data_IF_692610947883
#
_entry.id   IF_692610947883
#
_cell.length_a   1.000
_cell.length_b   1.000
_cell.length_c   1.000
_cell.angle_alpha   90.00
_cell.angle_beta   90.00
_cell.angle_gamma   90.00
#
_symmetry.space_group_name_H-M   'P 1'
#
loop_
_entity.id
_entity.type
_entity.pdbx_description
1 polymer ?
#
# COMPACT_ATOMS: atom_id res chain seq x y z
N UNK A 1 49.40 -48.96 -36.82
CA UNK A 1 49.00 -48.39 -35.70
C UNK A 1 47.74 -47.98 -35.29
N UNK A 2 47.25 -48.67 -34.24
CA UNK A 2 45.46 -47.68 -34.31
C UNK A 2 45.92 -47.39 -32.86
N UNK A 3 45.21 -45.88 -32.86
CA UNK A 3 45.20 -44.54 -31.93
C UNK A 3 43.78 -44.92 -31.27
N UNK A 4 43.69 -45.49 -30.13
CA UNK A 4 42.37 -45.33 -29.28
C UNK A 4 41.54 -43.87 -28.45
N UNK A 5 41.03 -43.63 -28.95
CA UNK A 5 40.17 -42.01 -28.08
C UNK A 5 39.62 -42.83 -27.26
N UNK A 6 39.91 -42.72 -25.91
CA UNK A 6 39.08 -42.50 -24.61
C UNK A 6 38.32 -41.75 -24.53
N UNK A 7 36.69 -41.98 -24.58
CA UNK A 7 35.80 -40.71 -24.42
C UNK A 7 35.43 -41.02 -22.95
N UNK A 8 35.95 -39.88 -21.97
CA UNK A 8 35.66 -39.18 -20.87
C UNK A 8 33.86 -39.20 -20.41
N UNK A 9 32.75 -40.18 -20.30
CA UNK A 9 31.41 -39.93 -19.98
C UNK A 9 31.67 -39.28 -18.95
N UNK A 10 31.24 -38.06 -18.53
CA UNK A 10 31.37 -37.51 -17.62
C UNK A 10 29.75 -38.07 -16.49
N UNK A 11 30.55 -38.60 -15.32
CA UNK A 11 29.23 -39.10 -14.58
C UNK A 11 27.80 -38.60 -14.29
N UNK A 12 26.91 -39.23 -14.12
CA UNK A 12 25.35 -37.79 -14.26
C UNK A 12 24.98 -37.30 -12.66
N UNK A 13 25.61 -37.76 -11.86
CA UNK A 13 25.80 -37.43 -10.61
C UNK A 13 26.81 -36.58 -10.18
N UNK A 14 27.12 -35.29 -11.53
CA UNK A 14 27.86 -34.19 -11.52
C UNK A 14 26.99 -33.15 -11.84
N UNK A 15 25.94 -33.71 -12.88
CA UNK A 15 25.10 -32.92 -13.56
C UNK A 15 23.81 -33.01 -12.41
N UNK A 16 23.79 -33.53 -11.70
CA UNK A 16 22.47 -33.44 -10.79
C UNK A 16 22.92 -32.29 -9.54
N UNK A 17 24.40 -32.05 -9.47
CA UNK A 17 25.07 -31.46 -8.45
C UNK A 17 25.10 -29.72 -8.58
N UNK A 18 25.46 -29.78 -10.01
CA UNK A 18 25.05 -28.56 -10.93
C UNK A 18 23.90 -28.16 -11.10
N UNK A 19 22.61 -28.71 -10.75
CA UNK A 19 21.52 -28.66 -10.78
C UNK A 19 20.80 -27.70 -10.06
N UNK A 20 21.54 -28.46 -9.12
CA UNK A 20 20.68 -27.79 -7.64
C UNK A 20 21.82 -26.75 -6.86
N UNK A 21 22.48 -26.37 -7.40
CA UNK A 21 23.01 -25.03 -6.49
C UNK A 21 22.64 -24.10 -7.22
N UNK A 22 21.63 -23.80 -8.76
CA UNK A 22 21.42 -22.97 -9.22
C UNK A 22 19.90 -22.74 -8.97
N UNK A 23 19.11 -23.28 -8.34
CA UNK A 23 17.63 -23.26 -7.64
C UNK A 23 18.08 -22.35 -6.28
N UNK A 24 18.58 -22.64 -5.47
CA UNK A 24 18.88 -21.91 -4.16
C UNK A 24 18.95 -19.98 -4.05
N UNK A 25 18.83 -19.60 -5.28
CA UNK A 25 19.38 -18.03 -4.86
C UNK A 25 17.64 -17.27 -5.53
N UNK A 26 16.54 -17.59 -5.18
CA UNK A 26 15.41 -17.25 -4.91
C UNK A 26 15.44 -16.53 -3.81
N UNK A 27 16.53 -15.15 -3.20
CA UNK A 27 16.64 -14.46 -2.54
C UNK A 27 15.13 -13.48 -2.42
N UNK A 28 14.00 -14.12 -1.76
CA UNK A 28 13.70 -13.12 -1.25
C UNK A 28 13.95 -11.77 -1.11
N UNK A 29 14.20 -10.76 -1.69
CA UNK A 29 14.30 -9.63 -1.39
C UNK A 29 12.91 -8.81 -0.92
N UNK A 30 12.37 -8.97 0.33
CA UNK A 30 11.27 -8.44 0.88
C UNK A 30 12.18 -7.06 1.14
N UNK A 31 11.69 -6.28 0.18
CA UNK A 31 12.17 -4.98 -0.18
C UNK A 31 11.34 -3.57 0.61
N UNK A 32 11.70 -3.54 1.95
CA UNK A 32 11.09 -2.30 2.78
C UNK A 32 11.17 -0.75 1.70
N UNK A 33 10.19 -1.04 1.68
CA UNK A 33 9.59 0.60 0.49
C UNK A 33 9.87 1.44 1.08
N UNK A 34 11.03 2.47 0.70
CA UNK A 34 10.61 3.92 0.85
C UNK A 34 9.30 4.75 1.18
N UNK A 35 9.07 5.29 1.82
CA UNK A 35 8.06 7.06 1.84
C UNK A 35 7.89 6.93 0.47
N UNK A 36 8.63 7.60 -0.41
CA UNK A 36 8.36 8.03 -1.83
C UNK A 36 7.69 6.92 -2.86
N UNK A 37 8.04 5.45 -2.86
CA UNK A 37 7.14 3.89 -3.31
C UNK A 37 5.99 4.05 -3.04
N UNK A 38 5.85 4.08 -1.38
CA UNK A 38 4.56 4.41 -0.91
C UNK A 38 3.62 4.87 -1.63
N UNK A 39 4.17 6.24 -1.01
CA UNK A 39 2.83 7.40 -1.82
C UNK A 39 2.91 7.54 -3.39
N UNK A 40 3.75 7.27 -4.20
CA UNK A 40 3.66 6.51 -5.41
C UNK A 40 2.55 5.57 -5.87
N UNK A 41 2.88 5.03 -5.03
CA UNK A 41 1.91 3.60 -5.37
C UNK A 41 0.33 3.99 -4.91
N UNK A 42 0.29 4.52 -4.08
CA UNK A 42 -1.02 4.81 -3.46
C UNK A 42 -1.75 6.64 -4.80
N UNK A 43 -0.79 6.88 -4.55
CA UNK A 43 -1.24 8.18 -6.20
C UNK A 43 -1.73 7.31 -7.03
N UNK A 44 -0.97 6.30 -7.45
CA UNK A 44 -0.87 5.69 -8.76
C UNK A 44 -2.34 4.72 -9.10
N UNK A 45 -2.85 4.50 -7.48
CA UNK A 45 -4.12 3.38 -7.35
C UNK A 45 -5.30 4.60 -7.25
N UNK A 46 -5.27 5.81 -6.77
CA UNK A 46 -5.93 6.94 -6.48
C UNK A 46 -6.94 7.33 -8.14
N UNK A 47 -5.68 7.43 -8.90
CA UNK A 47 -5.83 7.05 -10.77
C UNK A 47 -6.77 6.44 -11.19
N UNK A 48 -6.70 5.13 -10.37
CA UNK A 48 -7.69 4.03 -11.35
C UNK A 48 -9.08 3.86 -10.04
N UNK A 49 -9.50 4.81 -9.38
CA UNK A 49 -10.83 4.80 -9.14
C UNK A 49 -11.86 5.29 -9.67
N UNK A 50 -13.21 4.64 -9.50
CA UNK A 50 -14.30 5.87 -10.20
C UNK A 50 -15.01 5.81 -9.47
N UNK A 51 -15.71 6.97 -9.24
CA UNK A 51 -17.03 7.17 -8.40
C UNK A 51 -17.83 6.00 -8.78
N UNK A 52 -18.79 5.77 -7.64
CA UNK A 52 -19.11 4.31 -7.96
C UNK A 52 -19.35 3.13 -7.57
N UNK A 53 -17.91 2.67 -7.61
CA UNK A 53 -17.65 1.84 -6.77
C UNK A 53 -17.77 1.21 -5.65
N UNK A 54 -18.26 -0.05 -5.61
CA UNK A 54 -18.22 -0.59 -4.15
C UNK A 54 -17.26 0.00 -2.80
N UNK A 55 -17.19 -0.24 -1.59
CA UNK A 55 -15.89 0.01 -0.73
C UNK A 55 -15.42 -1.30 -0.86
N UNK A 56 -15.87 -2.21 -1.02
CA UNK A 56 -14.79 -3.78 -1.29
C UNK A 56 -13.89 -3.55 -2.86
N UNK A 57 -14.76 -2.71 -3.67
CA UNK A 57 -13.85 -2.66 -4.90
C UNK A 57 -12.77 -1.40 -4.32
N UNK A 58 -13.11 -0.40 -3.69
CA UNK A 58 -12.14 0.56 -3.35
C UNK A 58 -11.00 -0.03 -2.14
N UNK A 59 -11.16 -0.86 -1.34
CA UNK A 59 -10.24 -1.42 -0.58
C UNK A 59 -9.25 -2.92 -1.21
N UNK A 60 -10.16 -3.45 -2.39
CA UNK A 60 -9.00 -4.15 -2.88
C UNK A 60 -8.57 -3.15 -4.03
N UNK A 61 -8.46 -1.97 -4.55
CA UNK A 61 -7.73 -1.45 -5.59
C UNK A 61 -6.38 -0.77 -4.51
N UNK A 62 -7.12 -0.20 -3.20
CA UNK A 62 -6.09 1.14 -2.85
C UNK A 62 -5.14 0.20 -1.92
N UNK A 63 -6.02 -1.20 -1.19
CA UNK A 63 -5.22 -2.06 -0.22
C UNK A 63 -5.66 -1.67 0.99
N UNK A 64 -5.42 -2.95 2.05
CA UNK A 64 -5.83 -3.11 3.34
C UNK A 64 -4.28 -3.38 4.25
N UNK A 65 -3.70 -3.99 3.62
CA UNK A 65 -2.31 -4.07 4.25
C UNK A 65 -1.70 -3.12 4.83
N UNK A 66 -0.57 -2.96 6.26
CA UNK A 66 -0.09 -2.06 6.35
C UNK A 66 1.20 -1.81 5.79
N UNK A 67 1.27 -0.89 5.87
CA UNK A 67 2.91 -0.08 4.87
C UNK A 67 3.87 0.48 5.97
N UNK A 68 5.28 -0.69 5.78
CA UNK A 68 6.24 -0.16 6.33
C UNK A 68 7.41 0.75 5.73
N UNK A 69 7.69 1.34 6.55
CA UNK A 69 7.88 2.63 6.19
C UNK A 69 9.49 2.38 6.51
N UNK A 70 10.21 2.56 5.96
CA UNK A 70 11.85 2.49 6.65
C UNK A 70 12.55 3.82 6.55
N UNK A 71 12.52 4.60 7.43
CA UNK A 71 13.08 5.86 7.97
C UNK A 71 14.61 5.81 7.51
N UNK A 72 15.39 5.41 7.71
CA UNK A 72 16.75 4.99 7.64
C UNK A 72 17.40 5.01 8.81
N UNK A 73 18.72 4.80 8.98
CA UNK A 73 19.85 3.54 9.21
C UNK A 73 19.56 4.20 11.20
N UNK A 74 19.37 5.14 11.91
CA UNK A 74 18.72 5.55 12.81
C UNK A 74 17.36 5.69 13.37
N UNK A 75 16.27 5.06 13.22
CA UNK A 75 15.25 5.40 13.43
C UNK A 75 14.59 4.19 13.17
N UNK A 76 13.57 3.31 13.80
CA UNK A 76 12.63 1.92 13.90
C UNK A 76 11.79 2.21 12.70
N UNK A 77 11.52 1.37 11.92
CA UNK A 77 10.64 1.09 11.10
C UNK A 77 9.36 1.41 11.37
N UNK A 78 8.93 2.19 11.19
CA UNK A 78 7.54 2.95 11.36
C UNK A 78 6.74 1.68 10.33
N UNK A 79 5.17 0.93 11.47
CA UNK A 79 4.03 0.64 10.40
C UNK A 79 3.30 1.27 10.60
N UNK A 80 2.42 1.63 9.14
CA UNK A 80 1.60 2.64 9.06
C UNK A 80 0.12 2.16 8.32
N UNK A 81 -0.86 2.00 9.35
CA UNK A 81 -2.29 1.41 8.47
C UNK A 81 -2.44 1.54 7.30
N UNK A 82 -3.27 0.94 6.60
CA UNK A 82 -3.36 1.22 5.07
C UNK A 82 -5.27 0.85 5.23
N UNK A 83 -6.09 1.42 4.82
CA UNK A 83 -5.85 3.16 5.25
C UNK A 83 -5.52 3.10 6.74
N UNK A 84 -4.71 4.57 6.84
CA UNK A 84 -4.31 5.23 7.47
C UNK A 84 -5.53 5.69 9.32
N UNK A 85 -6.60 6.04 8.78
CA UNK A 85 -7.70 6.25 9.93
C UNK A 85 -8.69 5.54 8.72
N UNK A 86 -10.44 5.73 9.25
CA UNK A 86 -11.25 5.93 9.46
C UNK A 86 -11.94 6.53 10.32
N UNK A 87 -13.31 6.92 9.34
CA UNK A 87 -14.51 7.21 10.12
C UNK A 87 -15.65 7.20 9.92
N UNK A 88 -16.69 6.91 10.57
CA UNK A 88 -17.82 6.17 9.93
C UNK A 88 -19.05 7.69 10.89
N UNK A 89 -19.67 7.88 10.40
CA UNK A 89 -20.79 8.97 10.79
C UNK A 89 -22.13 8.41 9.92
N UNK A 90 -23.59 8.47 10.64
CA UNK A 90 -24.66 8.28 10.59
C UNK A 90 -25.51 9.38 10.49
N UNK A 91 -25.95 10.13 8.90
CA UNK A 91 -26.92 11.33 9.07
C UNK A 91 -28.44 10.49 8.51
N UNK A 92 -29.10 10.82 9.18
CA UNK A 92 -30.40 10.18 9.17
C UNK A 92 -30.66 8.54 9.01
N UNK A 93 -30.66 7.84 7.65
CA UNK A 93 -30.57 6.45 7.79
C UNK A 93 -29.04 6.22 6.74
N UNK A 94 -28.41 7.37 6.07
CA UNK A 94 -27.57 7.16 5.45
C UNK A 94 -25.73 7.39 6.03
N UNK A 95 -25.63 6.15 5.46
CA UNK A 95 -24.05 5.50 6.58
C UNK A 95 -23.17 6.61 5.30
N UNK A 96 -22.37 7.21 6.38
CA UNK A 96 -21.10 8.10 5.22
C UNK A 96 -19.66 7.78 6.12
N UNK A 97 -18.82 7.25 4.92
CA UNK A 97 -17.54 6.79 6.05
C UNK A 97 -16.43 7.37 4.98
N UNK A 98 -15.47 7.69 6.22
CA UNK A 98 -14.11 8.58 5.07
C UNK A 98 -13.17 7.47 5.39
N UNK A 99 -12.46 7.36 4.27
CA UNK A 99 -10.82 6.55 4.05
C UNK A 99 -9.86 7.27 4.70
N UNK A 100 -8.73 7.41 4.88
CA UNK A 100 -7.80 8.46 4.72
C UNK A 100 -6.56 7.54 4.36
N UNK A 101 -6.05 7.60 3.37
CA UNK A 101 -4.78 7.37 2.91
C UNK A 101 -3.49 8.14 2.24
N UNK A 102 -2.20 7.80 2.70
CA UNK A 102 -0.83 8.32 2.72
C UNK A 102 -0.98 8.55 1.30
N UNK A 103 -0.55 9.49 0.70
CA UNK A 103 -0.65 10.20 -0.78
C UNK A 103 0.66 10.91 -0.55
N UNK A 104 0.87 11.52 0.02
CA UNK A 104 1.38 12.72 0.05
C UNK A 104 2.69 13.29 0.87
N UNK A 105 3.32 12.43 1.26
CA UNK A 105 4.31 12.69 2.68
C UNK A 105 5.54 13.44 2.04
N UNK A 106 5.25 14.75 2.95
CA UNK A 106 6.34 15.40 2.61
C UNK A 106 7.26 16.03 3.86
N UNK A 107 7.64 15.22 4.78
CA UNK A 107 8.52 15.42 5.97
C UNK A 107 8.77 13.68 6.00
N UNK A 108 9.95 13.36 6.40
CA UNK A 108 10.49 12.05 6.90
C UNK A 108 10.71 12.05 8.15
N UNK A 109 9.84 12.48 8.98
CA UNK A 109 9.84 13.06 10.52
C UNK A 109 9.27 11.82 11.17
N UNK A 110 8.40 11.00 10.71
CA UNK A 110 7.59 9.68 11.01
C UNK A 110 6.16 10.40 11.75
N UNK A 111 5.75 11.53 11.46
CA UNK A 111 4.47 11.84 11.61
C UNK A 111 3.59 11.76 10.50
N UNK A 112 2.64 11.39 10.25
CA UNK A 112 1.90 11.84 9.09
C UNK A 112 1.18 12.52 9.57
N UNK A 113 0.86 14.04 8.80
CA UNK A 113 0.23 14.78 9.04
C UNK A 113 -1.48 15.15 8.05
N UNK A 114 -2.41 15.88 8.32
CA UNK A 114 -3.81 15.89 7.12
C UNK A 114 -3.00 16.13 5.72
N UNK A 115 -2.42 16.89 5.37
CA UNK A 115 -1.99 17.41 4.11
C UNK A 115 -1.34 16.06 3.32
N UNK A 116 -0.82 15.08 3.81
CA UNK A 116 -0.13 13.99 3.65
C UNK A 116 -1.17 12.84 3.32
N UNK A 117 -1.98 13.03 3.70
CA UNK A 117 -3.32 12.04 3.54
C UNK A 117 -4.55 12.58 2.51
N UNK A 118 -4.87 11.62 1.88
CA UNK A 118 -6.11 12.06 0.65
C UNK A 118 -7.49 11.20 1.24
N UNK A 119 -8.28 11.85 1.72
CA UNK A 119 -9.96 11.40 2.27
C UNK A 119 -10.36 10.53 1.00
N UNK A 120 -10.95 9.43 1.39
CA UNK A 120 -12.35 8.84 -0.03
C UNK A 120 -13.75 8.90 1.07
N UNK A 121 -14.08 9.54 0.14
CA UNK A 121 -15.78 9.43 0.99
C UNK A 121 -16.41 8.76 0.31
N UNK A 122 -17.16 7.64 1.15
CA UNK A 122 -18.08 6.50 0.72
C UNK A 122 -19.55 6.96 1.40
N UNK A 123 -20.66 6.39 -0.10
CA UNK A 123 -21.66 6.73 1.20
C UNK A 123 -22.66 5.91 0.82
N UNK A 124 -23.25 4.85 2.16
CA UNK A 124 -24.33 3.81 1.61
C UNK A 124 -23.11 2.31 1.07
N UNK A 125 -21.75 2.79 1.38
CA UNK A 125 -20.87 1.82 0.95
C UNK A 125 -20.17 1.99 -0.35
N UNK A 126 -20.58 3.27 -1.29
CA UNK A 126 -20.29 3.67 -2.49
C UNK A 126 -19.32 4.64 -2.26
N UNK A 127 -18.53 4.61 -3.12
CA UNK A 127 -17.39 5.89 -4.09
C UNK A 127 -18.04 7.17 -4.00
N UNK A 128 -18.46 8.18 -3.41
CA UNK A 128 -18.83 9.49 -4.07
C UNK A 128 -18.04 10.81 -4.66
N UNK A 129 -16.83 9.91 -3.75
CA UNK A 129 -15.35 11.16 -4.27
C UNK A 129 -14.47 11.24 -3.29
N UNK A 130 -13.40 11.86 -3.65
CA UNK A 130 -11.45 11.87 -2.74
C UNK A 130 -11.47 13.49 -3.02
N UNK A 131 -10.33 13.51 -2.19
CA UNK A 131 -9.50 14.51 -1.97
C UNK A 131 -10.32 15.65 -1.00
N UNK A 132 -9.58 16.39 -0.25
CA UNK A 132 -9.69 17.75 0.90
C UNK A 132 -10.59 18.37 0.32
N UNK A 133 -10.62 18.68 -0.44
CA UNK A 133 -11.80 19.79 -1.60
C UNK A 133 -13.27 18.96 -1.52
N UNK A 134 -12.77 18.09 -2.13
CA UNK A 134 -14.41 17.36 -2.32
C UNK A 134 -15.29 17.20 -0.93
N UNK A 135 -14.35 16.41 0.18
CA UNK A 135 -14.51 16.37 1.42
C UNK A 135 -15.24 17.66 2.02
N UNK A 136 -14.66 18.71 2.47
CA UNK A 136 -14.98 19.63 3.00
C UNK A 136 -16.56 20.34 1.92
N UNK A 137 -16.19 20.51 0.74
CA UNK A 137 -17.67 20.56 -0.03
C UNK A 137 -19.10 19.72 0.68
N UNK A 138 -18.81 18.24 0.32
CA UNK A 138 -19.25 17.07 1.00
C UNK A 138 -19.75 17.49 2.13
N UNK A 139 -19.55 17.93 3.30
CA UNK A 139 -19.37 18.43 5.03
C UNK A 139 -20.52 19.31 5.47
N UNK A 140 -20.17 20.26 4.61
CA UNK A 140 -20.81 21.75 4.23
C UNK A 140 -22.35 21.19 3.42
N UNK A 141 -22.16 20.57 2.34
CA UNK A 141 -23.63 20.26 2.17
C UNK A 141 -24.26 19.57 2.94
N UNK A 142 -23.72 18.57 3.81
CA UNK A 142 -24.59 17.67 4.65
C UNK A 142 -24.52 17.69 5.93
N UNK A 143 -23.82 19.38 6.70
CA UNK A 143 -23.68 19.72 7.66
C UNK A 143 -23.25 18.52 8.72
N UNK A 144 -22.23 18.01 8.40
CA UNK A 144 -21.62 17.12 9.01
C UNK A 144 -20.19 17.95 9.74
N UNK A 145 -20.00 17.18 10.82
CA UNK A 145 -18.98 17.55 11.18
C UNK A 145 -17.95 16.09 11.44
N UNK A 146 -16.80 16.38 11.22
CA UNK A 146 -15.46 14.99 10.89
C UNK A 146 -14.50 15.25 12.11
N UNK A 147 -14.20 14.18 12.96
CA UNK A 147 -12.97 14.68 13.69
C UNK A 147 -12.20 14.73 13.27
N UNK A 148 -11.72 13.54 11.84
CA UNK A 148 -10.53 13.85 11.08
C UNK A 148 -9.59 12.72 11.28
N UNK A 149 -8.56 12.84 10.67
CA UNK A 149 -7.91 11.73 11.38
C UNK A 149 -7.01 11.39 12.48
N UNK A 150 -6.66 10.92 13.73
CA UNK A 150 -5.97 10.84 14.52
C UNK A 150 -4.59 10.17 14.18
N UNK A 151 -3.67 10.86 14.63
CA UNK A 151 -2.38 10.08 14.92
C UNK A 151 -2.58 8.54 15.77
N UNK A 152 -1.72 7.78 15.09
CA UNK A 152 -1.72 6.07 15.74
C UNK A 152 -1.47 6.14 17.16
N UNK A 153 -1.47 5.98 18.22
CA UNK A 153 -0.88 6.28 19.66
C UNK A 153 0.70 5.56 19.13
N UNK A 154 1.99 6.21 19.92
CA UNK A 154 2.91 5.69 19.25
C UNK A 154 3.51 4.53 20.25
#
# INVERSE_FOLDING_TARGET
MRVRGRSTIASPRVLVRLLTLVVSSVVVSGCAQGFEQVQSENRAKLFRLEVGQTQQQVLEEMGTEPQIFNQGVFRSDGVVPNPYDSETHLVGSTEIEVLYYVTNVQNKDGVITNDELTPLVLVDGILVGWGWTYLQTFTDDNDLVLIGPQAPPL
#
